data_IF_201102631187
#
_entry.id   IF_201102631187
#
_cell.length_a   1.000
_cell.length_b   1.000
_cell.length_c   1.000
_cell.angle_alpha   90.00
_cell.angle_beta   90.00
_cell.angle_gamma   90.00
#
_symmetry.space_group_name_H-M   'P 1'
#
loop_
_entity.id
_entity.type
_entity.pdbx_description
1 polymer ?
#
# COMPACT_ATOMS: atom_id res chain seq x y z
N UNK A 1 -22.89 6.56 4.90
CA UNK A 1 -21.61 6.43 5.94
C UNK A 1 -21.15 7.16 6.66
N UNK A 2 -22.23 7.50 7.16
CA UNK A 2 -21.63 9.34 8.29
C UNK A 2 -21.52 8.81 9.60
N UNK A 3 -20.70 9.41 10.61
CA UNK A 3 -21.44 9.07 11.71
C UNK A 3 -21.42 10.42 12.62
N UNK A 4 -22.83 10.52 12.90
CA UNK A 4 -22.92 12.08 13.79
C UNK A 4 -23.08 11.99 15.35
N UNK A 5 -22.48 10.92 16.14
CA UNK A 5 -22.99 11.11 17.33
C UNK A 5 -21.73 11.72 17.97
N UNK A 6 -22.62 12.60 19.21
CA UNK A 6 -21.86 13.68 19.86
C UNK A 6 -22.11 14.88 19.58
N UNK A 7 -20.63 16.15 20.38
CA UNK A 7 -20.32 16.98 19.52
C UNK A 7 -18.78 17.28 19.64
N UNK A 8 -18.39 18.49 18.87
CA UNK A 8 -16.87 18.05 19.17
C UNK A 8 -16.65 19.63 19.49
N UNK A 9 -15.20 19.77 19.64
CA UNK A 9 -14.38 20.99 20.41
C UNK A 9 -13.31 21.13 19.67
N UNK A 10 -12.76 22.16 19.04
CA UNK A 10 -11.54 22.50 18.62
C UNK A 10 -10.84 24.01 18.66
N UNK A 11 -9.71 23.89 18.33
CA UNK A 11 -9.08 25.64 18.44
C UNK A 11 -8.57 25.52 17.30
N UNK A 12 -8.53 26.98 16.91
CA UNK A 12 -7.64 27.44 15.35
C UNK A 12 -6.26 27.20 15.66
N UNK A 13 -5.66 26.12 14.78
CA UNK A 13 -4.14 25.77 14.89
C UNK A 13 -4.09 24.64 15.95
N UNK A 14 -5.37 23.86 16.45
CA UNK A 14 -4.69 22.62 17.17
C UNK A 14 -4.83 21.47 15.83
N UNK A 15 -4.24 20.36 16.09
CA UNK A 15 -3.98 19.45 15.81
C UNK A 15 -5.12 17.83 15.79
N UNK A 16 -5.59 18.78 17.54
CA UNK A 16 -6.65 17.47 18.23
C UNK A 16 -7.89 18.15 18.01
N UNK A 17 -8.83 17.18 18.21
CA UNK A 17 -10.33 17.69 18.31
C UNK A 17 -10.41 16.80 19.31
N UNK A 18 -11.68 17.55 20.43
CA UNK A 18 -11.94 16.92 21.61
C UNK A 18 -13.50 16.41 21.11
N UNK A 19 -14.12 15.46 21.51
CA UNK A 19 -15.51 15.14 21.56
C UNK A 19 -16.21 14.95 23.16
N UNK A 20 -17.69 15.30 22.74
CA UNK A 20 -18.66 14.99 24.05
C UNK A 20 -19.40 13.80 23.55
N UNK A 21 -19.67 12.64 24.22
CA UNK A 21 -20.94 11.81 24.19
C UNK A 21 -20.60 11.61 22.83
N UNK A 22 -19.49 11.29 22.06
CA UNK A 22 -19.03 11.11 21.05
C UNK A 22 -18.94 9.12 20.63
N UNK A 23 -18.12 8.68 21.99
CA UNK A 23 -17.94 7.15 21.51
C UNK A 23 -17.02 6.54 20.64
N UNK A 24 -16.17 7.21 20.43
CA UNK A 24 -15.72 6.75 18.66
C UNK A 24 -14.77 5.70 18.90
N UNK A 25 -14.31 5.10 20.04
CA UNK A 25 -13.74 4.09 20.43
C UNK A 25 -14.55 2.34 20.28
N UNK A 26 -15.83 3.02 21.01
CA UNK A 26 -16.83 2.08 21.04
C UNK A 26 -17.21 1.83 19.71
N UNK A 27 -17.76 2.67 18.79
CA UNK A 27 -18.03 2.99 17.61
C UNK A 27 -16.85 2.04 16.70
N UNK A 28 -15.60 2.06 16.87
CA UNK A 28 -14.74 1.54 16.11
C UNK A 28 -14.14 2.59 15.09
N UNK A 29 -14.69 3.92 15.11
CA UNK A 29 -13.63 5.25 14.33
C UNK A 29 -12.11 4.92 14.05
N UNK A 30 -11.62 4.32 13.54
CA UNK A 30 -10.39 4.56 13.48
C UNK A 30 -9.72 5.98 12.64
N UNK A 31 -11.02 6.66 11.89
CA UNK A 31 -10.46 7.48 10.93
C UNK A 31 -11.81 8.02 9.92
N UNK A 32 -11.18 9.01 8.94
CA UNK A 32 -12.16 9.42 8.20
C UNK A 32 -11.89 10.76 7.85
N UNK A 33 -13.25 11.58 7.18
CA UNK A 33 -13.65 12.54 6.89
C UNK A 33 -14.25 13.64 7.74
N UNK A 34 -14.17 14.43 8.50
CA UNK A 34 -14.85 15.52 9.49
C UNK A 34 -15.36 16.14 8.79
N UNK A 35 -16.73 16.40 9.08
CA UNK A 35 -17.24 17.78 8.30
C UNK A 35 -17.83 18.38 9.54
N UNK A 36 -17.72 19.93 9.72
CA UNK A 36 -19.22 20.63 10.32
C UNK A 36 -19.46 21.62 9.82
N UNK A 37 -20.83 21.43 9.81
CA UNK A 37 -21.25 23.04 8.85
C UNK A 37 -20.65 24.16 8.69
N UNK A 38 -20.48 25.32 7.74
CA UNK A 38 -19.66 26.30 7.84
C UNK A 38 -18.24 26.29 7.65
N UNK A 39 -17.47 24.91 7.29
CA UNK A 39 -15.87 24.64 7.80
C UNK A 39 -15.67 24.21 6.59
N UNK A 40 -14.07 23.91 6.53
CA UNK A 40 -13.68 22.95 5.28
C UNK A 40 -13.53 21.70 5.84
N UNK A 41 -14.08 20.53 5.42
CA UNK A 41 -13.24 19.30 5.85
C UNK A 41 -12.18 18.94 5.89
N UNK A 42 -11.97 18.03 7.12
CA UNK A 42 -10.28 17.96 7.22
C UNK A 42 -10.50 16.41 7.88
N UNK A 43 -9.31 16.08 7.42
CA UNK A 43 -9.08 14.24 7.42
C UNK A 43 -8.43 13.88 9.21
N UNK A 44 -8.77 12.89 9.43
CA UNK A 44 -8.82 12.50 10.84
C UNK A 44 -7.35 11.69 10.20
N UNK A 45 -5.96 11.44 11.50
CA UNK A 45 -5.33 10.67 11.40
C UNK A 45 -5.52 9.65 12.12
N UNK A 46 -5.98 9.90 13.32
CA UNK A 46 -6.57 8.74 14.34
C UNK A 46 -7.60 9.13 15.48
N UNK A 47 -7.70 7.77 15.75
CA UNK A 47 -8.71 8.20 17.06
C UNK A 47 -7.86 7.85 18.20
N UNK A 48 -7.85 8.20 19.37
CA UNK A 48 -7.29 8.44 20.42
C UNK A 48 -7.60 7.67 21.53
N UNK A 49 -9.23 8.03 21.57
CA UNK A 49 -10.05 7.67 22.96
C UNK A 49 -11.34 8.17 22.55
N UNK A 50 -12.48 7.40 23.14
CA UNK A 50 -13.52 7.52 23.08
C UNK A 50 -13.94 9.67 22.61
N UNK A 51 -13.26 10.01 22.86
CA UNK A 51 -13.31 11.74 22.80
C UNK A 51 -12.60 12.05 22.37
N UNK A 52 -11.83 11.63 21.73
CA UNK A 52 -10.49 12.68 21.61
C UNK A 52 -9.69 11.45 20.37
N UNK A 53 -9.76 12.64 18.96
CA UNK A 53 -9.19 12.32 17.73
C UNK A 53 -7.87 13.18 17.10
N UNK A 54 -6.81 13.06 16.47
CA UNK A 54 -6.03 13.51 15.84
C UNK A 54 -6.02 13.93 14.50
N UNK A 55 -6.18 14.86 13.87
CA UNK A 55 -6.07 15.39 12.58
C UNK A 55 -5.18 15.49 11.82
N UNK A 56 -5.41 15.19 10.53
CA UNK A 56 -3.72 14.99 9.45
C UNK A 56 -3.28 16.68 9.46
N UNK A 57 -4.05 17.64 9.56
CA UNK A 57 -3.97 18.66 9.07
C UNK A 57 -4.31 19.87 10.40
N UNK A 58 -3.73 20.44 10.93
CA UNK A 58 -4.07 21.44 12.17
C UNK A 58 -5.31 22.28 11.87
N UNK A 59 -6.52 22.51 12.45
CA UNK A 59 -7.87 22.92 12.25
C UNK A 59 -7.26 24.31 11.81
N UNK A 60 -7.71 24.87 10.47
CA UNK A 60 -7.91 25.89 10.14
C UNK A 60 -8.53 26.92 10.19
N UNK A 61 -10.01 26.72 10.88
CA UNK A 61 -11.46 26.86 10.71
C UNK A 61 -11.17 27.79 12.11
N UNK A 62 -12.46 28.42 12.65
CA UNK A 62 -12.77 29.37 13.90
C UNK A 62 -12.63 28.36 14.59
N UNK A 63 -12.10 28.75 15.86
CA UNK A 63 -12.62 28.09 17.39
C UNK A 63 -14.08 27.65 17.70
N UNK A 64 -13.98 26.38 17.55
CA UNK A 64 -15.42 25.37 17.65
C UNK A 64 -15.63 25.23 19.19
N UNK A 65 -16.60 25.40 19.74
CA UNK A 65 -17.29 24.45 21.29
C UNK A 65 -18.65 23.68 21.26
N UNK A 66 -18.73 22.21 21.13
CA UNK A 66 -19.29 21.84 21.39
C UNK A 66 -20.53 21.82 20.01
N UNK A 67 -19.83 21.41 18.80
CA UNK A 67 -20.66 22.20 17.42
C UNK A 67 -21.08 20.70 16.82
N UNK A 68 -22.22 20.15 16.18
CA UNK A 68 -22.42 19.37 15.88
C UNK A 68 -21.55 19.01 14.43
N UNK A 69 -21.85 17.41 14.39
CA UNK A 69 -20.31 16.96 12.86
C UNK A 69 -20.75 16.12 12.83
N UNK A 70 -20.43 15.41 11.43
CA UNK A 70 -20.43 13.95 10.71
C UNK A 70 -19.02 13.92 10.36
N UNK A 71 -18.70 12.85 10.42
CA UNK A 71 -17.51 12.08 10.48
C UNK A 71 -17.74 10.78 8.99
N UNK A 72 -17.34 11.14 7.68
CA UNK A 72 -17.50 10.26 6.45
C UNK A 72 -16.57 8.82 6.98
N UNK A 73 -16.66 7.72 7.61
CA UNK A 73 -16.20 7.09 7.33
C UNK A 73 -15.36 5.98 6.02
N UNK A 74 -14.21 6.24 6.16
CA UNK A 74 -13.97 5.78 4.87
C UNK A 74 -13.51 4.23 4.77
N UNK A 75 -14.76 3.43 3.72
CA UNK A 75 -14.87 2.39 3.94
C UNK A 75 -13.50 1.41 4.23
N UNK A 76 -13.55 -0.15 4.56
CA UNK A 76 -12.50 -0.84 4.07
C UNK A 76 -12.27 -1.55 2.67
N UNK A 77 -13.34 -0.87 1.89
CA UNK A 77 -13.04 -0.87 0.08
C UNK A 77 -12.27 0.22 -0.26
N UNK A 78 -12.17 1.07 -0.09
CA UNK A 78 -11.34 2.57 0.10
C UNK A 78 -9.85 2.23 0.24
N UNK A 79 -9.52 1.68 1.81
CA UNK A 79 -8.29 0.90 2.04
C UNK A 79 -7.84 0.17 1.83
N UNK A 80 -8.25 -0.65 0.92
CA UNK A 80 -7.76 -2.04 0.33
C UNK A 80 -7.16 -1.44 -1.28
N UNK A 81 -8.04 -0.32 -1.85
CA UNK A 81 -7.45 0.11 -2.94
C UNK A 81 -6.68 0.66 -3.11
N UNK A 82 -6.69 1.76 -1.86
CA UNK A 82 -5.05 2.40 -1.69
C UNK A 82 -4.04 1.47 -0.65
N UNK A 83 -4.08 0.79 -0.57
CA UNK A 83 -3.10 -0.49 -0.45
C UNK A 83 -2.81 -1.42 -1.54
N UNK A 84 -3.82 -1.76 -2.54
CA UNK A 84 -3.29 -2.44 -3.55
C UNK A 84 -2.82 -1.26 -4.62
N UNK A 85 -3.15 -0.06 -4.90
CA UNK A 85 -2.66 0.98 -5.41
C UNK A 85 -0.86 1.27 -5.48
N UNK A 86 -0.72 1.08 -3.66
CA UNK A 86 0.75 1.30 -3.01
C UNK A 86 1.71 -0.25 -3.78
N UNK A 87 1.00 -1.46 -3.40
CA UNK A 87 1.42 -2.23 -3.46
C UNK A 87 2.05 -2.64 -4.81
N UNK A 88 0.92 -2.08 -5.92
CA UNK A 88 1.13 -2.42 -7.41
C UNK A 88 2.48 -1.22 -7.96
N UNK A 89 2.47 0.10 -7.15
CA UNK A 89 3.19 1.04 -7.37
C UNK A 89 4.43 0.57 -7.20
N UNK A 90 5.29 0.06 -5.71
CA UNK A 90 6.27 -0.90 -5.58
C UNK A 90 6.60 -1.91 -6.34
N UNK A 91 5.97 -3.16 -6.76
CA UNK A 91 5.70 -4.00 -7.37
C UNK A 91 6.45 -3.23 -8.64
N UNK A 92 6.11 -2.70 -8.99
CA UNK A 92 6.39 -1.74 -10.48
C UNK A 92 7.44 -1.42 -10.60
N UNK A 93 7.88 -0.86 -9.62
CA UNK A 93 9.03 -0.01 -9.25
C UNK A 93 10.20 -1.15 -9.35
N UNK A 94 9.83 -2.06 -8.25
CA UNK A 94 11.05 -3.05 -8.15
C UNK A 94 11.37 -3.96 -9.02
N UNK A 95 10.00 -3.88 -10.34
CA UNK A 95 10.36 -5.21 -11.39
C UNK A 95 10.91 -4.12 -12.54
N UNK A 96 10.62 -2.51 -12.41
CA UNK A 96 12.00 -1.21 -13.47
C UNK A 96 12.92 -1.63 -12.82
N UNK A 97 13.74 -1.00 -11.60
CA UNK A 97 15.08 -1.31 -11.04
C UNK A 97 15.64 -2.45 -10.71
N UNK A 98 14.82 -3.46 -12.03
CA UNK A 98 15.02 -5.02 -11.26
C UNK A 98 15.28 -5.81 -10.36
N UNK A 99 15.29 -4.69 -8.78
CA UNK A 99 15.52 -5.12 -7.63
C UNK A 99 14.96 -6.51 -7.43
N UNK A 100 13.20 -6.78 -7.80
CA UNK A 100 12.61 -7.65 -7.59
C UNK A 100 12.68 -9.48 -8.02
N UNK A 101 13.53 -9.48 -9.42
CA UNK A 101 13.63 -10.30 -10.31
C UNK A 101 15.32 -10.33 -11.34
N UNK A 102 16.08 -10.58 -10.48
CA UNK A 102 17.12 -10.16 -11.35
C UNK A 102 18.12 -11.69 -11.52
N UNK A 103 17.74 -12.21 -12.97
CA UNK A 103 18.19 -13.15 -13.83
C UNK A 103 19.88 -13.39 -13.50
N UNK A 104 20.60 -13.97 -13.01
CA UNK A 104 21.93 -13.78 -13.04
C UNK A 104 22.90 -14.14 -14.30
N UNK A 105 22.08 -14.61 -15.73
CA UNK A 105 22.61 -13.88 -16.72
C UNK A 105 21.10 -14.07 -18.12
N UNK A 106 21.20 -13.76 -19.12
CA UNK A 106 20.52 -13.77 -20.61
C UNK A 106 21.18 -14.37 -21.38
N UNK A 107 20.47 -14.85 -22.61
CA UNK A 107 20.74 -15.11 -23.75
C UNK A 107 19.61 -16.16 -24.53
N UNK A 108 20.00 -17.15 -24.86
CA UNK A 108 19.84 -18.20 -25.69
C UNK A 108 19.58 -19.13 -25.01
N UNK A 109 18.56 -20.05 -25.41
CA UNK A 109 18.70 -21.71 -24.98
C UNK A 109 19.53 -22.47 -24.82
N UNK A 110 20.76 -22.46 -26.19
CA UNK A 110 21.77 -22.97 -26.17
C UNK A 110 22.96 -22.31 -25.56
N UNK A 111 22.56 -20.33 -25.32
CA UNK A 111 23.96 -20.11 -24.47
C UNK A 111 23.87 -20.46 -22.80
N UNK A 112 22.43 -21.18 -22.68
CA UNK A 112 22.37 -21.57 -21.38
C UNK A 112 23.57 -22.68 -20.63
N UNK A 113 24.06 -23.72 -21.93
CA UNK A 113 24.93 -24.55 -21.58
C UNK A 113 26.55 -23.94 -20.57
N UNK A 114 26.63 -22.78 -21.35
CA UNK A 114 28.25 -22.10 -20.51
C UNK A 114 27.92 -21.84 -19.20
N UNK A 115 26.76 -22.21 -18.78
CA UNK A 115 26.42 -21.89 -16.99
C UNK A 115 26.16 -23.42 -16.63
N UNK A 116 26.70 -24.13 -17.30
CA UNK A 116 26.12 -25.68 -16.56
C UNK A 116 27.15 -25.92 -14.93
N UNK A 117 27.97 -25.72 -15.20
CA UNK A 117 28.44 -25.46 -13.68
C UNK A 117 27.97 -24.86 -12.87
N UNK A 118 27.17 -24.36 -13.27
CA UNK A 118 27.17 -22.32 -12.20
C UNK A 118 26.64 -23.51 -10.76
N UNK A 119 26.65 -22.35 -9.67
CA UNK A 119 25.73 -23.16 -8.37
C UNK A 119 24.47 -23.22 -8.79
N UNK A 120 23.95 -23.88 -7.23
CA UNK A 120 22.62 -23.83 -7.14
C UNK A 120 22.06 -22.68 -7.03
N UNK A 121 20.63 -22.36 -7.27
CA UNK A 121 19.75 -21.40 -7.39
C UNK A 121 20.35 -20.31 -8.75
N UNK A 122 21.39 -20.55 -9.21
CA UNK A 122 21.42 -19.42 -10.52
C UNK A 122 20.36 -19.33 -11.73
N UNK A 123 19.98 -18.47 -11.91
CA UNK A 123 18.89 -17.91 -12.72
C UNK A 123 19.62 -17.84 -14.39
N UNK A 124 18.76 -18.58 -15.32
CA UNK A 124 18.89 -18.11 -16.40
C UNK A 124 17.81 -17.66 -17.21
N UNK A 125 17.65 -16.42 -17.76
CA UNK A 125 16.98 -15.95 -18.67
C UNK A 125 16.58 -16.21 -20.00
N UNK A 126 15.63 -17.26 -20.82
CA UNK A 126 16.13 -17.06 -22.10
C UNK A 126 15.22 -16.17 -23.22
N UNK A 127 15.72 -14.91 -23.34
CA UNK A 127 14.99 -14.10 -24.50
C UNK A 127 13.86 -15.01 -25.43
N UNK A 128 12.96 -14.25 -25.96
CA UNK A 128 12.13 -14.83 -27.22
C UNK A 128 13.32 -14.13 -28.51
N UNK A 129 12.75 -15.35 -29.45
CA UNK A 129 13.47 -14.37 -30.71
C UNK A 129 12.76 -13.80 -31.71
N UNK A 130 11.21 -14.17 -31.30
CA UNK A 130 10.69 -13.57 -32.27
C UNK A 130 9.51 -12.34 -31.28
N UNK A 131 8.81 -11.36 -31.67
CA UNK A 131 7.74 -10.54 -30.89
C UNK A 131 6.74 -11.57 -30.75
N UNK A 132 6.09 -11.03 -29.77
CA UNK A 132 5.11 -12.21 -28.87
C UNK A 132 5.81 -13.49 -28.44
N UNK A 133 7.16 -14.12 -28.27
CA UNK A 133 7.90 -15.06 -27.69
C UNK A 133 7.40 -14.32 -25.80
N UNK A 134 7.55 -15.86 -25.54
CA UNK A 134 7.13 -15.90 -23.87
C UNK A 134 8.61 -16.01 -23.51
N UNK A 135 8.93 -14.92 -22.66
CA UNK A 135 10.12 -15.18 -21.59
C UNK A 135 10.47 -16.26 -20.66
N UNK A 136 11.54 -17.34 -20.85
CA UNK A 136 11.76 -18.87 -20.31
C UNK A 136 12.81 -18.36 -19.23
N UNK A 137 12.16 -18.81 -18.13
CA UNK A 137 13.31 -18.61 -16.83
C UNK A 137 14.29 -20.31 -16.41
N UNK A 138 15.28 -20.52 -16.05
CA UNK A 138 15.72 -21.77 -15.94
C UNK A 138 16.59 -21.51 -14.62
N UNK A 139 16.43 -22.69 -13.42
CA UNK A 139 16.99 -22.54 -12.05
C UNK A 139 18.01 -23.49 -11.89
N UNK A 140 19.37 -23.15 -11.67
CA UNK A 140 19.94 -24.31 -11.20
C UNK A 140 19.68 -25.17 -10.13
N UNK A 141 19.40 -26.52 -10.13
CA UNK A 141 18.80 -27.14 -9.06
C UNK A 141 19.79 -27.46 -8.05
N UNK A 142 20.65 -27.71 -8.43
CA UNK A 142 21.93 -28.25 -7.54
C UNK A 142 23.21 -27.81 -8.69
N UNK A 143 24.46 -28.04 -7.80
CA UNK A 143 26.07 -27.41 -8.37
C UNK A 143 26.16 -28.57 -9.27
N UNK A 144 25.38 -30.04 -9.47
CA UNK A 144 25.54 -30.83 -10.56
C UNK A 144 25.68 -30.08 -11.60
N UNK A 145 26.46 -30.50 -12.67
CA UNK A 145 26.52 -29.82 -14.17
C UNK A 145 25.17 -30.00 -14.95
N UNK A 146 24.68 -29.25 -15.61
CA UNK A 146 23.65 -29.06 -16.29
C UNK A 146 22.13 -29.77 -15.57
N UNK A 147 22.03 -29.99 -14.22
CA UNK A 147 21.39 -30.27 -13.51
C UNK A 147 19.87 -28.92 -13.24
N UNK A 148 19.30 -28.73 -14.33
CA UNK A 148 18.61 -27.29 -14.31
C UNK A 148 16.86 -27.87 -14.32
N UNK A 149 16.54 -27.21 -13.84
CA UNK A 149 15.45 -26.79 -13.67
C UNK A 149 14.16 -27.01 -15.04
N UNK A 150 12.90 -27.26 -14.84
CA UNK A 150 12.43 -27.55 -15.76
C UNK A 150 11.80 -25.67 -16.34
N UNK A 151 12.18 -25.32 -17.48
CA UNK A 151 11.77 -24.10 -18.10
C UNK A 151 10.08 -23.68 -17.40
N UNK A 152 10.51 -22.02 -16.74
CA UNK A 152 9.17 -21.50 -16.61
C UNK A 152 8.67 -20.44 -16.90
N UNK A 153 7.68 -20.41 -18.19
CA UNK A 153 7.52 -19.38 -18.69
C UNK A 153 6.49 -18.66 -18.24
N UNK A 154 6.52 -17.26 -18.47
CA UNK A 154 5.58 -16.22 -18.10
C UNK A 154 4.51 -15.71 -19.00
#
# INVERSE_FOLDING_TARGET
>A
MFYPTGTISTINGDATVSGEGTLWEVARISGGILFIDGEFPVALASVTSDTSAELVTPWSGTTLTDVPYYILLMTAQAANVLFSHQLLAELSAGLYAKTLFRPDAFGTLAGRAAFNSAAKDFIYAVLPTVEGGQLTYYFKLSATSADWSVGATN
#
